data_IF_210602171783
#
_entry.id   IF_210602171783
#
_cell.length_a   1.000
_cell.length_b   1.000
_cell.length_c   1.000
_cell.angle_alpha   90.00
_cell.angle_beta   90.00
_cell.angle_gamma   90.00
#
_symmetry.space_group_name_H-M   'P 1'
#
loop_
_entity.id
_entity.type
_entity.pdbx_description
1 polymer ?
#
# COMPACT_ATOMS: atom_id res chain seq x y z
N UNK A 1 43.01 -21.00 -34.79
CA UNK A 1 42.27 -21.60 -33.62
C UNK A 1 40.95 -20.71 -33.68
N UNK A 2 40.03 -21.38 -34.17
CA UNK A 2 38.63 -20.38 -33.74
C UNK A 2 38.36 -20.43 -32.02
N UNK A 3 38.23 -19.51 -31.65
CA UNK A 3 37.61 -19.28 -29.99
C UNK A 3 36.58 -19.84 -30.28
N UNK A 4 35.97 -20.42 -29.34
CA UNK A 4 34.87 -21.24 -29.47
C UNK A 4 34.03 -20.10 -28.46
N UNK A 5 32.74 -19.51 -28.63
CA UNK A 5 32.09 -18.63 -28.47
C UNK A 5 31.54 -19.42 -27.20
N UNK A 6 31.44 -18.71 -25.49
CA UNK A 6 31.09 -19.45 -24.60
C UNK A 6 29.66 -19.42 -24.83
N UNK A 7 28.95 -20.65 -24.54
CA UNK A 7 26.94 -21.07 -24.16
C UNK A 7 26.82 -19.51 -23.96
N UNK A 8 25.50 -19.44 -24.31
CA UNK A 8 24.76 -18.06 -24.25
C UNK A 8 24.41 -18.67 -23.01
N UNK A 9 24.36 -17.97 -21.95
CA UNK A 9 23.39 -18.36 -20.65
C UNK A 9 21.89 -18.17 -20.95
N UNK A 10 21.39 -19.02 -20.81
CA UNK A 10 19.84 -19.27 -21.02
C UNK A 10 19.23 -17.85 -20.31
N UNK A 11 18.03 -17.72 -20.95
CA UNK A 11 17.31 -16.32 -20.67
C UNK A 11 16.14 -17.15 -19.65
N UNK A 12 15.98 -16.52 -18.25
CA UNK A 12 15.62 -16.82 -17.00
C UNK A 12 13.83 -16.45 -17.26
N UNK A 13 12.33 -17.26 -17.66
CA UNK A 13 11.43 -16.94 -17.60
C UNK A 13 10.77 -15.39 -16.36
N UNK A 14 10.25 -14.69 -17.01
CA UNK A 14 9.94 -13.40 -15.94
C UNK A 14 9.22 -14.33 -14.93
N UNK A 15 8.54 -15.27 -14.87
CA UNK A 15 7.65 -15.67 -13.63
C UNK A 15 8.40 -16.32 -12.98
N UNK A 16 9.72 -17.37 -13.32
CA UNK A 16 10.40 -17.80 -12.61
C UNK A 16 11.51 -17.26 -11.51
N UNK A 17 12.06 -16.04 -12.43
CA UNK A 17 12.63 -15.14 -11.78
C UNK A 17 12.08 -14.08 -10.22
N UNK A 18 10.63 -13.84 -10.67
CA UNK A 18 9.81 -13.17 -9.59
C UNK A 18 9.30 -13.96 -8.61
N UNK A 19 9.28 -15.22 -9.12
CA UNK A 19 9.01 -16.21 -7.68
C UNK A 19 10.27 -16.77 -7.01
N UNK A 20 11.43 -16.90 -7.84
CA UNK A 20 12.72 -17.00 -6.86
C UNK A 20 12.37 -15.73 -6.00
N UNK A 21 12.64 -14.66 -6.78
CA UNK A 21 13.08 -13.43 -5.92
C UNK A 21 12.03 -13.08 -4.98
N UNK A 22 11.00 -13.32 -4.56
CA UNK A 22 9.92 -13.41 -3.73
C UNK A 22 10.19 -14.31 -2.83
N UNK A 23 10.88 -15.69 -3.20
CA UNK A 23 11.42 -15.98 -2.24
C UNK A 23 12.52 -15.96 -1.02
N UNK A 24 13.47 -15.10 -1.82
CA UNK A 24 14.06 -14.03 -0.67
C UNK A 24 13.42 -13.39 0.37
N UNK A 25 12.36 -12.64 -0.05
CA UNK A 25 11.84 -11.80 1.00
C UNK A 25 11.06 -12.28 2.33
N UNK A 26 11.49 -12.09 3.05
CA UNK A 26 11.00 -12.18 4.56
C UNK A 26 9.91 -10.78 5.48
N UNK A 27 8.81 -11.03 5.44
CA UNK A 27 7.79 -9.63 5.93
C UNK A 27 8.92 -9.00 6.88
N UNK A 28 8.99 -8.09 6.95
CA UNK A 28 9.83 -7.05 8.07
C UNK A 28 8.71 -7.60 9.90
N UNK A 29 9.13 -7.63 10.66
CA UNK A 29 8.41 -7.62 11.73
C UNK A 29 8.38 -6.45 12.63
N UNK A 30 9.24 -5.14 12.54
CA UNK A 30 9.21 -4.20 13.11
C UNK A 30 7.88 -3.93 12.91
N UNK A 31 7.16 -3.05 13.88
CA UNK A 31 5.72 -2.56 13.57
C UNK A 31 5.50 -0.97 14.77
N UNK A 32 4.74 -0.16 14.13
CA UNK A 32 4.40 1.10 14.58
C UNK A 32 2.96 1.30 14.36
N UNK A 33 2.54 2.32 15.37
CA UNK A 33 1.18 3.05 15.97
C UNK A 33 1.73 4.20 14.79
N UNK A 34 0.59 4.12 13.92
CA UNK A 34 0.54 5.86 13.35
C UNK A 34 -1.20 6.24 13.55
N UNK A 35 -1.34 7.70 13.02
CA UNK A 35 -2.64 8.54 12.93
C UNK A 35 -3.37 7.54 11.93
N UNK A 36 -4.61 7.44 12.05
CA UNK A 36 -5.33 7.00 10.95
C UNK A 36 -5.03 7.81 9.65
N UNK A 37 -5.44 8.99 9.62
CA UNK A 37 -5.11 10.40 9.53
C UNK A 37 -4.03 10.31 7.89
N UNK A 38 -3.05 9.72 9.15
CA UNK A 38 -1.65 9.90 8.40
C UNK A 38 -1.13 8.58 7.43
N UNK A 39 -2.24 7.55 7.56
CA UNK A 39 -1.77 6.37 7.38
C UNK A 39 -1.86 5.14 5.69
N UNK A 40 -1.92 6.66 5.20
CA UNK A 40 -2.04 6.29 3.64
C UNK A 40 -1.07 5.63 2.69
N UNK A 41 -1.10 4.55 2.03
CA UNK A 41 -0.02 3.83 1.65
C UNK A 41 0.37 2.87 2.36
N UNK A 42 0.56 2.86 4.07
CA UNK A 42 1.37 2.04 4.78
C UNK A 42 0.50 0.58 4.98
N UNK A 43 0.71 -0.31 5.33
CA UNK A 43 0.46 -1.61 5.54
C UNK A 43 0.42 -2.43 7.02
N UNK A 44 -1.03 -2.79 6.94
CA UNK A 44 -1.41 -2.98 8.62
C UNK A 44 -0.37 -4.99 9.12
N UNK A 45 -0.08 -4.68 10.43
CA UNK A 45 0.24 -5.27 10.37
C UNK A 45 -0.42 -6.51 11.82
N UNK A 46 -1.87 -6.05 11.75
CA UNK A 46 -2.74 -6.94 12.30
C UNK A 46 -4.08 -6.38 11.65
N UNK A 47 -5.46 -7.27 11.67
CA UNK A 47 -6.64 -7.43 11.29
C UNK A 47 -7.28 -5.93 11.83
N UNK A 48 -8.45 -5.25 11.73
CA UNK A 48 -9.06 -4.34 11.92
C UNK A 48 -10.42 -4.82 12.11
N UNK A 49 -11.05 -5.15 13.43
CA UNK A 49 -12.27 -5.31 14.36
C UNK A 49 -12.62 -4.18 14.27
N UNK A 50 -14.22 -4.49 14.02
CA UNK A 50 -15.28 -3.23 14.48
C UNK A 50 -15.59 -3.50 15.69
N UNK A 51 -15.52 -2.25 16.66
CA UNK A 51 -16.56 -2.42 18.05
C UNK A 51 -17.73 -2.40 18.15
N UNK A 52 -17.99 -1.80 17.17
CA UNK A 52 -19.21 -1.44 17.10
C UNK A 52 -20.13 -1.07 15.73
N UNK A 53 -21.40 -1.06 15.49
CA UNK A 53 -22.40 -0.90 14.14
C UNK A 53 -22.10 0.00 13.69
N UNK A 54 -22.27 -0.09 11.78
CA UNK A 54 -22.28 1.08 11.34
C UNK A 54 -23.52 1.12 10.42
N UNK A 55 -24.81 1.51 10.35
CA UNK A 55 -25.15 2.74 11.50
C UNK A 55 -25.42 2.24 12.60
N UNK A 56 -25.21 2.90 14.05
CA UNK A 56 -25.35 2.34 15.01
C UNK A 56 -26.47 1.98 15.32
N UNK A 57 -27.47 2.35 14.48
CA UNK A 57 -28.52 2.34 15.17
C UNK A 57 -29.40 2.28 13.46
N UNK A 58 -30.95 2.26 13.65
CA UNK A 58 -31.69 2.05 12.71
C UNK A 58 -32.18 3.61 12.29
N UNK A 59 -32.18 3.74 11.43
CA UNK A 59 -31.85 5.56 10.88
C UNK A 59 -32.59 5.74 9.50
N UNK A 60 -33.05 7.00 9.56
CA UNK A 60 -33.57 7.52 7.99
C UNK A 60 -32.72 7.53 6.67
N UNK A 61 -32.98 6.73 5.76
CA UNK A 61 -32.47 6.97 4.42
C UNK A 61 -33.03 8.41 3.55
N UNK A 62 -33.91 8.71 3.98
CA UNK A 62 -34.84 9.65 3.33
C UNK A 62 -35.08 10.58 4.19
N UNK A 63 -35.01 11.91 4.27
CA UNK A 63 -35.75 13.19 4.46
C UNK A 63 -37.27 12.55 3.81
N UNK A 64 -37.79 13.42 5.29
CA UNK A 64 -39.15 12.93 5.40
C UNK A 64 -40.22 12.58 6.76
N UNK A 65 -40.88 11.45 6.33
CA UNK A 65 -41.72 11.26 8.00
C UNK A 65 -41.69 10.22 8.40
N UNK A 66 -41.39 9.77 9.73
CA UNK A 66 -41.69 8.71 10.17
C UNK A 66 -42.71 8.10 10.62
N UNK A 67 -43.40 7.10 10.41
CA UNK A 67 -44.50 6.69 10.67
C UNK A 67 -45.08 5.49 10.87
N UNK A 68 -45.96 5.00 11.55
CA UNK A 68 -47.02 3.75 11.63
C UNK A 68 -47.16 3.32 11.10
N UNK A 69 -46.97 2.14 9.52
CA UNK A 69 -48.05 1.61 8.95
C UNK A 69 -49.69 1.49 9.00
N UNK A 70 -49.74 0.69 10.34
CA UNK A 70 -50.54 0.44 10.87
C UNK A 70 -52.00 1.65 11.02
N UNK A 71 -51.41 2.76 11.06
CA UNK A 71 -52.18 3.71 10.89
C UNK A 71 -52.54 4.61 9.42
N UNK A 72 -51.90 3.69 9.26
CA UNK A 72 -52.32 4.49 7.33
C UNK A 72 -52.92 3.65 6.64
N UNK A 73 -53.53 2.09 7.15
CA UNK A 73 -53.88 1.44 6.58
C UNK A 73 -55.01 1.45 6.05
N UNK A 74 -55.83 2.53 6.36
CA UNK A 74 -57.43 2.92 5.61
C UNK A 74 -57.07 3.61 4.16
N UNK A 75 -56.11 4.12 4.32
CA UNK A 75 -55.90 5.07 2.87
C UNK A 75 -55.41 6.24 3.26
N UNK A 76 -55.23 7.06 2.23
CA UNK A 76 -55.03 8.54 2.34
C UNK A 76 -55.43 9.64 3.65
N UNK A 77 -54.66 9.42 4.94
CA UNK A 77 -54.80 9.76 6.00
C UNK A 77 -53.52 11.16 6.64
N UNK A 78 -54.53 12.74 6.54
CA UNK A 78 -53.67 13.35 7.11
C UNK A 78 -53.50 13.13 8.21
N UNK A 79 -52.14 13.35 9.31
CA UNK A 79 -51.73 13.18 10.27
C UNK A 79 -51.12 14.01 11.16
N UNK A 80 -50.84 14.64 12.31
CA UNK A 80 -50.44 15.92 13.24
C UNK A 80 -48.58 15.24 13.14
N UNK A 81 -47.87 16.55 12.72
CA UNK A 81 -46.61 16.12 12.66
C UNK A 81 -46.08 16.17 14.51
N UNK A 82 -46.11 14.98 15.23
CA UNK A 82 -45.47 14.73 16.41
C UNK A 82 -44.60 15.79 17.10
N UNK A 83 -43.14 15.99 16.08
CA UNK A 83 -41.82 16.21 16.38
C UNK A 83 -41.05 16.22 15.47
N UNK A 84 -39.81 16.75 15.36
CA UNK A 84 -38.83 17.09 14.54
C UNK A 84 -37.64 16.61 14.82
N UNK A 85 -36.79 15.72 14.01
CA UNK A 85 -35.86 14.42 14.28
C UNK A 85 -35.00 15.02 13.37
N UNK A 86 -34.00 15.79 13.82
CA UNK A 86 -32.85 15.96 12.87
C UNK A 86 -31.58 15.22 13.14
N UNK A 87 -30.76 15.01 12.33
CA UNK A 87 -29.50 14.03 12.25
C UNK A 87 -28.78 14.46 13.38
N UNK A 88 -28.03 13.33 14.64
CA UNK A 88 -27.62 13.99 15.70
C UNK A 88 -28.56 13.59 16.82
N UNK A 89 -29.60 13.48 16.65
CA UNK A 89 -30.72 13.91 17.77
C UNK A 89 -31.65 12.83 17.64
N UNK A 90 -31.83 12.12 18.85
CA UNK A 90 -33.10 11.22 18.94
C UNK A 90 -34.48 11.78 19.30
N UNK A 91 -35.79 10.93 19.07
CA UNK A 91 -36.92 11.42 18.92
C UNK A 91 -37.62 10.67 20.52
N UNK A 92 -38.68 11.35 20.73
CA UNK A 92 -39.15 10.79 21.74
C UNK A 92 -40.36 9.44 21.07
N UNK A 93 -40.71 8.48 21.50
CA UNK A 93 -41.68 7.65 20.67
C UNK A 93 -42.46 8.28 19.75
N UNK A 94 -43.37 7.61 19.01
CA UNK A 94 -43.96 8.33 18.15
C UNK A 94 -45.63 7.82 18.54
N UNK A 95 -45.92 8.81 18.78
CA UNK A 95 -47.24 8.81 19.59
C UNK A 95 -48.39 8.19 18.28
N UNK A 96 -49.32 7.17 18.84
CA UNK A 96 -50.11 6.85 18.10
C UNK A 96 -51.39 8.31 17.49
N UNK A 97 -51.29 7.95 15.97
CA UNK A 97 -52.03 8.81 14.65
C UNK A 97 -51.64 10.11 14.50
N UNK A 98 -50.01 9.81 14.53
CA UNK A 98 -49.20 11.14 14.83
C UNK A 98 -47.98 10.89 13.58
N UNK A 99 -47.51 11.69 12.94
CA UNK A 99 -45.91 11.27 12.16
C UNK A 99 -44.55 12.32 12.83
N UNK A 100 -43.42 12.13 12.56
CA UNK A 100 -42.09 12.54 12.87
C UNK A 100 -42.17 13.12 11.82
N UNK A 101 -41.52 14.26 11.38
CA UNK A 101 -40.50 14.61 10.75
C UNK A 101 -39.20 14.33 11.02
N UNK A 102 -38.73 13.61 10.09
CA UNK A 102 -37.26 13.24 9.80
C UNK A 102 -36.55 13.39 8.78
N UNK A 103 -35.28 13.40 8.84
CA UNK A 103 -33.80 13.83 7.83
C UNK A 103 -33.22 12.56 7.71
N UNK A 104 -32.49 12.18 6.96
CA UNK A 104 -31.06 11.45 6.46
C UNK A 104 -30.60 11.27 7.58
N UNK A 105 -30.27 9.97 8.18
CA UNK A 105 -29.29 9.91 8.98
C UNK A 105 -29.70 10.03 10.55
N UNK A 106 -31.20 10.31 10.46
CA UNK A 106 -31.68 10.57 12.08
C UNK A 106 -32.30 9.25 12.37
N UNK A 107 -31.92 8.56 13.70
CA UNK A 107 -32.56 7.25 14.23
C UNK A 107 -34.28 7.34 13.92
N UNK A 108 -34.68 6.18 13.72
CA UNK A 108 -35.89 6.09 13.69
C UNK A 108 -36.77 5.94 15.06
N UNK A 109 -37.66 6.86 15.48
CA UNK A 109 -38.11 6.95 16.96
C UNK A 109 -39.09 5.50 17.08
N UNK A 110 -39.13 4.80 18.35
CA UNK A 110 -39.60 3.84 18.50
C UNK A 110 -41.27 3.77 18.31
N UNK A 111 -41.68 3.37 17.76
CA UNK A 111 -42.98 3.43 17.85
C UNK A 111 -43.10 3.17 16.10
N UNK A 112 -41.88 4.25 15.04
CA UNK A 112 -42.03 4.20 13.98
C UNK A 112 -41.23 3.09 13.39
N UNK A 113 -41.96 2.32 11.94
CA UNK A 113 -42.18 0.96 11.18
C UNK A 113 -41.49 1.50 9.73
N UNK A 114 -41.53 2.42 9.34
CA UNK A 114 -41.12 3.20 7.77
C UNK A 114 -40.80 4.67 8.05
N UNK A 115 -40.38 4.73 6.65
CA UNK A 115 -40.26 6.61 6.38
C UNK A 115 -40.78 6.59 5.34
N UNK A 116 -41.75 7.78 4.79
CA UNK A 116 -42.45 8.09 3.58
C UNK A 116 -41.46 9.23 3.25
N UNK A 117 -40.90 9.63 2.17
CA UNK A 117 -40.53 10.56 1.49
C UNK A 117 -41.53 11.90 1.47
N UNK A 118 -40.63 13.21 1.91
CA UNK A 118 -40.95 14.01 1.85
C UNK A 118 -41.85 14.43 0.40
N UNK A 119 -41.61 14.05 -0.73
CA UNK A 119 -41.71 14.56 -2.08
C UNK A 119 -43.51 13.49 -2.19
N UNK A 120 -43.39 12.58 -1.20
CA UNK A 120 -44.72 11.63 -1.42
C UNK A 120 -45.57 12.44 -0.07
N UNK A 121 -45.76 13.53 0.31
CA UNK A 121 -46.15 13.84 1.45
C UNK A 121 -46.92 15.05 1.09
N UNK A 122 -48.32 15.78 1.47
CA UNK A 122 -48.66 16.88 1.19
C UNK A 122 -48.64 18.05 2.78
N UNK A 123 -48.11 18.42 2.71
CA UNK A 123 -48.05 19.20 3.82
C UNK A 123 -49.08 20.41 4.30
N UNK A 124 -50.61 20.54 5.17
CA UNK A 124 -51.97 21.25 4.64
C UNK A 124 -51.27 22.61 5.44
N UNK A 125 -52.40 23.34 5.20
CA UNK A 125 -52.20 24.90 5.95
C UNK A 125 -52.16 24.63 7.32
N UNK A 126 -52.98 23.57 7.99
CA UNK A 126 -53.77 23.06 9.18
C UNK A 126 -51.81 22.74 10.30
N UNK A 127 -51.04 22.41 8.95
CA UNK A 127 -49.76 21.64 9.72
C UNK A 127 -49.88 20.35 9.60
N UNK A 128 -50.97 19.59 9.74
CA UNK A 128 -51.29 18.52 9.37
C UNK A 128 -50.26 17.88 7.85
N UNK A 129 -50.02 16.40 7.73
CA UNK A 129 -49.44 15.92 7.02
C UNK A 129 -49.95 14.05 6.46
N UNK A 130 -50.47 15.19 5.12
CA UNK A 130 -51.41 14.15 4.22
C UNK A 130 -50.23 12.78 3.29
N UNK A 131 -50.05 12.01 3.61
CA UNK A 131 -49.60 11.00 3.18
C UNK A 131 -49.98 10.26 1.95
N UNK A 132 -49.50 10.31 0.54
CA UNK A 132 -49.85 9.25 -0.47
C UNK A 132 -50.32 8.27 -0.72
N UNK A 133 -49.46 7.84 -0.33
CA UNK A 133 -49.19 5.96 -0.44
C UNK A 133 -49.10 5.04 1.05
N UNK A 134 -49.81 3.92 1.42
CA UNK A 134 -49.19 3.45 2.14
C UNK A 134 -47.88 2.60 2.54
N UNK A 135 -46.91 2.96 2.98
CA UNK A 135 -46.07 2.30 2.90
C UNK A 135 -45.84 1.35 3.85
N UNK A 136 -44.85 0.38 2.94
CA UNK A 136 -43.98 -1.25 3.50
C UNK A 136 -43.54 -0.80 4.70
N UNK A 137 -44.10 -2.04 5.71
CA UNK A 137 -43.04 -2.01 7.13
C UNK A 137 -41.10 -1.55 6.51
N UNK A 138 -40.50 -1.65 6.77
CA UNK A 138 -39.13 -1.20 7.17
C UNK A 138 -38.48 -0.35 5.78
N UNK A 139 -39.70 0.31 4.65
CA UNK A 139 -39.45 0.86 3.85
C UNK A 139 -38.71 2.22 4.45
N UNK A 140 -37.62 2.81 3.62
CA UNK A 140 -36.65 3.72 3.72
C UNK A 140 -36.23 4.12 5.21
N UNK A 141 -36.05 2.47 5.60
CA UNK A 141 -35.37 2.79 7.01
C UNK A 141 -33.87 1.79 7.00
N UNK A 142 -32.40 2.49 7.03
CA UNK A 142 -31.71 1.68 7.00
C UNK A 142 -31.14 0.93 8.26
N UNK A 143 -30.99 -0.30 8.27
CA UNK A 143 -30.93 -1.31 9.46
C UNK A 143 -29.30 -1.07 10.06
N UNK A 144 -29.78 -0.82 11.48
CA UNK A 144 -28.08 -0.96 12.15
C UNK A 144 -27.18 -1.97 12.13
N UNK A 145 -25.74 -1.89 11.79
CA UNK A 145 -25.15 -2.49 11.41
C UNK A 145 -25.47 -3.10 9.57
N UNK A 146 -25.55 -2.47 9.11
CA UNK A 146 -26.19 -2.67 7.63
C UNK A 146 -25.07 -2.57 6.97
N UNK A 147 -23.51 -1.64 7.42
CA UNK A 147 -22.47 -1.62 6.20
C UNK A 147 -21.51 -2.35 6.95
N UNK A 148 -21.54 -2.26 8.37
CA UNK A 148 -20.50 -3.15 9.05
C UNK A 148 -21.16 -3.14 10.58
N UNK A 149 -21.22 -4.53 10.92
CA UNK A 149 -21.86 -5.65 12.33
C UNK A 149 -20.53 -5.90 13.33
N UNK A 150 -20.83 -5.60 14.68
CA UNK A 150 -19.94 -5.45 15.39
C UNK A 150 -19.26 -6.55 15.59
N UNK A 151 -18.19 -6.27 15.86
CA UNK A 151 -16.95 -7.98 15.19
C UNK A 151 -16.40 -8.20 13.82
N UNK A 152 -17.28 -7.84 13.44
CA UNK A 152 -16.39 -7.90 12.10
C UNK A 152 -15.39 -7.56 11.90
N UNK A 153 -14.45 -8.49 11.25
CA UNK A 153 -12.97 -7.60 10.53
C UNK A 153 -13.16 -7.38 9.40
N UNK A 154 -12.96 -5.86 9.03
CA UNK A 154 -13.56 -4.40 8.10
C UNK A 154 -12.00 -4.51 7.04
N UNK A 155 -10.56 -5.02 7.73
CA UNK A 155 -9.25 -5.08 6.86
C UNK A 155 -8.29 -5.86 7.71
N UNK A 156 -8.37 -6.75 6.58
CA UNK A 156 -7.26 -7.78 7.44
C UNK A 156 -5.73 -7.17 7.33
N UNK A 157 -5.01 -8.00 8.18
CA UNK A 157 -3.64 -7.76 8.49
C UNK A 157 -2.59 -7.79 6.57
N UNK A 158 -2.01 -7.22 6.77
CA UNK A 158 -1.55 -7.38 5.59
C UNK A 158 -1.85 -6.48 4.03
N UNK A 159 -3.10 -6.17 4.95
CA UNK A 159 -3.51 -5.12 3.20
C UNK A 159 -3.20 -3.77 3.45
N UNK A 160 -2.85 -3.16 2.28
CA UNK A 160 -1.83 -1.41 1.98
C UNK A 160 -3.24 -0.91 2.37
N UNK A 161 -3.35 0.31 3.09
CA UNK A 161 -4.40 1.26 3.38
C UNK A 161 -4.04 2.33 1.84
N UNK A 162 -5.38 2.18 2.00
CA UNK A 162 -6.35 3.18 0.41
C UNK A 162 -7.02 4.19 1.07
N UNK A 163 -7.32 5.28 0.35
CA UNK A 163 -8.10 5.94 0.94
C UNK A 163 -9.78 5.89 1.49
N UNK A 164 -10.13 5.04 0.71
CA UNK A 164 -11.22 3.92 0.97
C UNK A 164 -11.06 3.01 2.53
N UNK A 165 -9.59 2.56 2.59
CA UNK A 165 -9.28 1.80 3.91
C UNK A 165 -9.22 2.59 4.90
N UNK A 166 -8.65 3.55 4.70
CA UNK A 166 -8.69 4.93 5.66
C UNK A 166 -9.84 5.10 6.20
N UNK A 167 -11.44 5.66 5.69
CA UNK A 167 -12.44 5.83 5.81
C UNK A 167 -12.92 4.81 6.35
N UNK A 168 -12.81 3.71 6.20
CA UNK A 168 -13.06 2.24 6.55
C UNK A 168 -13.17 2.27 8.31
N UNK A 169 -11.42 2.47 8.14
CA UNK A 169 -11.21 2.60 9.64
C UNK A 169 -11.08 3.77 10.52
N UNK A 170 -12.05 4.85 10.12
CA UNK A 170 -12.29 5.87 10.76
C UNK A 170 -14.12 6.60 10.98
N UNK A 171 -14.65 5.04 10.08
CA UNK A 171 -15.99 5.17 10.52
C UNK A 171 -16.41 4.01 11.61
N UNK A 172 -15.15 3.26 11.93
CA UNK A 172 -15.42 2.48 12.98
C UNK A 172 -14.60 2.75 14.63
N UNK A 173 -14.07 4.25 14.15
CA UNK A 173 -13.77 5.01 15.30
C UNK A 173 -12.21 5.33 15.75
N UNK A 174 -11.75 4.69 14.82
CA UNK A 174 -10.07 3.69 14.75
C UNK A 174 -9.17 5.52 15.19
N UNK A 175 -8.91 5.93 15.62
CA UNK A 175 -7.64 7.24 15.70
C UNK A 175 -6.62 6.96 15.05
N UNK A 176 -5.62 5.75 15.25
CA UNK A 176 -4.62 4.82 15.18
C UNK A 176 -4.99 3.67 14.75
N UNK A 177 -4.05 3.20 13.67
CA UNK A 177 -3.73 1.52 13.33
C UNK A 177 -2.56 1.03 13.59
N UNK A 178 -2.14 0.31 14.18
CA UNK A 178 -1.03 -0.58 13.58
C UNK A 178 -0.50 -1.08 12.39
N UNK A 179 0.41 -0.74 11.98
CA UNK A 179 1.35 -0.64 10.94
C UNK A 179 2.88 -1.25 10.78
N UNK A 180 3.20 -2.15 9.61
CA UNK A 180 4.62 -2.63 9.64
C UNK A 180 5.48 -1.52 9.04
N UNK A 181 6.49 -1.02 10.02
CA UNK A 181 7.50 -0.02 10.06
C UNK A 181 7.88 -0.17 8.24
N UNK A 182 8.38 1.16 8.03
CA UNK A 182 8.79 1.54 6.41
C UNK A 182 10.41 0.38 6.38
N UNK A 183 10.05 -0.09 5.26
CA UNK A 183 11.45 -0.72 4.75
C UNK A 183 12.74 0.28 4.58
N UNK A 184 13.86 0.14 4.83
CA UNK A 184 14.76 1.16 4.76
C UNK A 184 15.73 0.70 3.71
N UNK A 185 15.82 1.77 2.60
CA UNK A 185 16.25 1.06 1.11
C UNK A 185 17.82 2.02 1.17
N UNK A 186 18.60 1.83 0.69
CA UNK A 186 19.72 2.44 0.71
C UNK A 186 20.44 2.37 -1.21
N UNK A 187 19.92 3.47 -1.37
CA UNK A 187 19.80 3.82 -3.03
C UNK A 187 21.01 4.28 -3.80
N UNK A 188 22.04 4.05 -4.62
CA UNK A 188 23.39 4.70 -4.91
C UNK A 188 23.64 4.24 -6.31
N UNK A 189 24.32 5.04 -7.47
CA UNK A 189 24.82 4.60 -8.62
C UNK A 189 26.20 4.69 -8.80
N UNK A 190 26.52 3.95 -9.84
CA UNK A 190 28.17 3.82 -10.00
C UNK A 190 28.14 3.52 -11.67
N UNK A 191 29.18 4.49 -11.66
CA UNK A 191 29.73 4.83 -13.24
C UNK A 191 30.43 6.38 -13.25
N UNK A 192 31.67 6.42 -14.15
CA UNK A 192 32.67 7.60 -14.18
C UNK A 192 31.96 8.30 -15.01
N UNK A 193 30.79 7.80 -15.86
CA UNK A 193 30.16 8.93 -16.81
C UNK A 193 29.19 9.54 -16.40
N UNK A 194 29.09 9.05 -15.04
CA UNK A 194 27.70 10.01 -14.48
C UNK A 194 27.73 11.32 -13.81
N UNK A 195 26.66 12.29 -14.44
CA UNK A 195 26.94 13.68 -13.87
C UNK A 195 25.64 13.68 -12.86
N UNK A 196 25.58 14.58 -11.84
CA UNK A 196 24.50 14.67 -11.40
C UNK A 196 24.12 16.36 -11.82
N UNK A 197 22.34 15.87 -12.33
CA UNK A 197 22.26 17.58 -12.91
C UNK A 197 21.88 18.74 -12.44
N UNK A 198 22.44 19.64 -12.46
CA UNK A 198 22.92 21.00 -11.97
C UNK A 198 23.82 21.48 -11.38
N UNK A 199 24.82 20.10 -11.32
CA UNK A 199 26.27 20.84 -11.13
C UNK A 199 27.27 21.05 -12.28
N UNK A 200 26.65 20.30 -13.94
CA UNK A 200 27.79 20.56 -14.90
C UNK A 200 26.29 21.26 -15.77
N UNK A 201 26.77 22.09 -16.38
CA UNK A 201 26.29 22.50 -17.15
C UNK A 201 26.10 22.06 -18.68
N UNK A 202 25.06 21.51 -19.58
CA UNK A 202 25.33 20.81 -20.73
C UNK A 202 26.35 20.98 -21.67
N UNK A 203 26.55 22.39 -21.74
CA UNK A 203 28.19 22.83 -22.44
C UNK A 203 29.47 22.48 -22.27
N UNK A 204 29.52 22.39 -20.72
CA UNK A 204 30.66 21.97 -19.84
C UNK A 204 30.97 20.40 -19.55
N UNK A 205 30.01 19.41 -20.45
CA UNK A 205 29.90 18.21 -19.94
C UNK A 205 30.79 17.67 -20.81
N UNK A 206 31.72 16.42 -20.02
CA UNK A 206 32.50 15.93 -20.54
C UNK A 206 32.28 14.81 -21.59
N UNK A 207 33.10 14.65 -22.97
CA UNK A 207 32.62 13.24 -23.59
C UNK A 207 32.17 12.15 -22.88
N UNK A 208 31.22 11.49 -22.85
CA UNK A 208 30.51 10.10 -22.64
C UNK A 208 29.77 10.39 -21.84
N UNK A 209 29.91 12.00 -20.66
CA UNK A 209 28.92 12.09 -19.49
C UNK A 209 27.81 12.32 -20.11
N UNK A 210 27.21 11.87 -19.29
CA UNK A 210 25.34 11.72 -19.25
C UNK A 210 24.75 12.21 -17.27
N UNK A 211 23.67 12.96 -17.80
CA UNK A 211 23.01 13.03 -16.43
C UNK A 211 22.57 12.03 -15.84
N UNK A 212 22.60 11.35 -14.58
CA UNK A 212 22.38 10.69 -13.98
C UNK A 212 21.11 10.85 -13.35
N UNK A 213 19.85 10.43 -14.43
CA UNK A 213 18.27 10.49 -14.23
C UNK A 213 17.59 9.31 -13.14
N UNK A 214 18.71 7.94 -13.33
CA UNK A 214 17.92 6.98 -12.45
C UNK A 214 17.68 6.73 -10.92
N UNK A 215 18.57 7.42 -10.71
CA UNK A 215 18.95 8.06 -9.21
C UNK A 215 17.45 8.90 -8.60
N UNK A 216 16.43 9.92 -9.69
CA UNK A 216 15.91 10.55 -9.46
C UNK A 216 14.03 9.60 -9.28
N UNK A 217 14.03 8.96 -10.51
CA UNK A 217 13.07 7.97 -10.53
C UNK A 217 13.00 6.80 -9.24
N UNK A 218 14.30 6.38 -9.18
CA UNK A 218 14.27 5.47 -8.43
C UNK A 218 13.55 5.56 -6.81
N UNK A 219 14.00 7.08 -6.33
CA UNK A 219 14.25 7.64 -4.81
C UNK A 219 12.79 7.80 -5.40
N UNK A 220 12.08 8.37 -6.52
CA UNK A 220 10.58 8.72 -6.23
C UNK A 220 9.50 7.58 -6.30
N UNK A 221 10.08 6.41 -7.03
CA UNK A 221 9.15 5.09 -6.94
C UNK A 221 9.44 4.43 -5.53
N UNK A 222 10.37 4.40 -4.91
CA UNK A 222 10.47 3.86 -3.53
C UNK A 222 10.16 4.70 -2.68
N UNK A 223 9.68 5.96 -2.43
CA UNK A 223 9.54 6.70 -1.98
C UNK A 223 7.80 6.66 -1.85
N UNK A 224 7.11 6.69 -2.89
CA UNK A 224 5.76 6.19 -3.28
C UNK A 224 5.22 4.85 -2.96
N UNK A 225 5.99 3.95 -2.56
CA UNK A 225 5.76 2.76 -1.77
C UNK A 225 6.07 2.30 -0.39
N UNK A 226 6.64 3.48 -0.32
CA UNK A 226 6.40 3.71 1.45
C UNK A 226 7.32 3.24 2.09
N UNK A 227 8.99 3.14 1.28
CA UNK A 227 10.54 3.36 1.99
C UNK A 227 10.54 4.37 2.68
N UNK A 228 11.63 4.28 3.46
CA UNK A 228 12.46 5.28 3.97
C UNK A 228 13.93 5.20 3.11
N UNK A 229 14.00 6.27 2.43
CA UNK A 229 15.16 6.11 1.48
C UNK A 229 16.52 7.28 2.06
N UNK A 230 17.99 6.36 1.80
CA UNK A 230 19.17 6.74 2.04
C UNK A 230 19.42 6.73 0.99
N UNK A 231 19.68 8.09 0.58
CA UNK A 231 20.00 8.82 -1.08
C UNK A 231 21.95 8.41 -0.75
N UNK A 232 22.47 7.70 -1.17
CA UNK A 232 23.92 7.35 -1.25
C UNK A 232 24.96 8.04 -2.05
N UNK A 233 23.82 8.80 -2.59
CA UNK A 233 25.31 9.68 -4.21
C UNK A 233 25.47 8.59 -5.28
N UNK A 234 26.75 9.13 -6.36
CA UNK A 234 27.15 8.25 -7.01
C UNK A 234 28.27 7.95 -6.13
N UNK A 235 28.60 6.79 -5.91
CA UNK A 235 29.49 6.00 -5.21
C UNK A 235 30.75 5.99 -6.41
N UNK A 236 31.65 6.13 -6.03
CA UNK A 236 33.15 6.36 -6.96
C UNK A 236 33.47 4.63 -7.78
N UNK A 237 33.54 4.67 -8.64
CA UNK A 237 33.50 3.19 -9.48
C UNK A 237 35.26 2.53 -9.73
N UNK A 238 35.00 2.55 -8.16
CA UNK A 238 36.26 1.04 -7.66
C UNK A 238 35.79 0.44 -6.46
N UNK A 239 36.50 -0.71 -6.38
CA UNK A 239 35.80 -1.62 -5.57
C UNK A 239 36.20 -1.65 -4.21
N UNK A 240 37.06 -0.88 -3.38
CA UNK A 240 37.42 -0.20 -1.89
C UNK A 240 35.77 0.64 -1.75
N UNK A 241 35.83 1.62 -2.51
CA UNK A 241 34.64 2.69 -2.37
C UNK A 241 33.05 2.08 -2.19
N UNK A 242 32.91 1.03 -3.41
CA UNK A 242 32.26 0.11 -3.59
C UNK A 242 31.56 -0.70 -2.11
N UNK A 243 33.23 -1.41 -1.74
CA UNK A 243 32.95 -2.46 -0.67
C UNK A 243 32.16 -1.11 0.83
N UNK A 244 33.15 -0.21 0.85
CA UNK A 244 32.86 0.28 2.20
C UNK A 244 31.19 1.39 1.85
N UNK A 245 30.42 1.27 1.02
CA UNK A 245 29.06 2.21 0.80
C UNK A 245 28.58 0.38 1.05
N UNK A 246 28.73 -1.04 0.43
CA UNK A 246 27.78 -1.61 0.90
C UNK A 246 27.75 -2.31 2.07
N UNK A 247 29.09 -2.45 3.04
CA UNK A 247 29.05 -2.72 4.08
C UNK A 247 28.34 -1.47 4.86
N UNK A 248 28.34 -0.08 4.69
CA UNK A 248 27.69 1.08 5.75
C UNK A 248 26.69 0.80 5.25
N UNK A 249 25.58 0.62 4.17
CA UNK A 249 24.21 0.68 3.83
C UNK A 249 23.77 -1.10 4.33
N UNK A 250 24.60 -1.98 4.59
CA UNK A 250 23.98 -3.24 5.03
C UNK A 250 24.13 -3.52 6.80
N UNK A 251 24.33 -2.30 7.56
CA UNK A 251 24.28 -2.25 8.90
C UNK A 251 22.83 -1.46 9.45
N UNK A 252 22.29 -0.54 8.42
CA UNK A 252 21.09 -0.19 8.78
C UNK A 252 20.02 0.07 8.26
N UNK A 253 19.99 -0.81 7.08
CA UNK A 253 19.20 -0.54 5.73
C UNK A 253 18.73 -2.51 5.23
N UNK A 254 17.53 -2.47 4.77
CA UNK A 254 17.11 -3.28 4.54
C UNK A 254 17.08 -4.44 3.33
N UNK A 255 17.08 -3.06 2.54
CA UNK A 255 17.40 -3.68 1.15
C UNK A 255 18.58 -2.15 0.42
N UNK A 256 19.31 -2.41 -0.33
CA UNK A 256 20.26 -2.08 -0.68
C UNK A 256 20.14 -1.94 -2.58
N UNK A 257 19.92 -0.73 -3.38
CA UNK A 257 19.17 -0.95 -4.35
C UNK A 257 20.06 0.19 -4.99
N UNK A 258 20.95 -1.04 -6.36
CA UNK A 258 21.96 0.35 -7.10
C UNK A 258 21.30 0.41 -8.29
N UNK A 259 21.95 1.38 -9.29
CA UNK A 259 21.42 1.12 -11.34
C UNK A 259 22.87 1.40 -11.56
N UNK A 260 23.64 0.41 -12.47
CA UNK A 260 24.40 0.42 -13.45
C UNK A 260 24.87 -0.59 -12.27
N UNK A 261 26.27 -0.78 -13.12
CA UNK A 261 27.49 -1.85 -12.46
C UNK A 261 27.10 -3.42 -12.50
N UNK A 262 26.00 -3.58 -12.97
CA UNK A 262 25.41 -5.54 -13.18
C UNK A 262 25.70 -6.25 -14.43
N UNK A 263 26.25 -5.44 -15.57
CA UNK A 263 26.73 -5.58 -16.72
C UNK A 263 27.23 -6.85 -16.75
N UNK A 264 27.83 -7.29 -18.06
CA UNK A 264 28.68 -8.38 -18.22
C UNK A 264 29.74 -7.46 -18.43
N UNK A 265 30.31 -6.63 -18.63
CA UNK A 265 31.70 -5.57 -18.20
C UNK A 265 32.77 -6.18 -17.31
N UNK A 266 34.23 -5.84 -18.22
CA UNK A 266 35.55 -6.45 -17.14
C UNK A 266 35.44 -5.19 -16.04
N UNK A 267 34.77 -3.74 -16.26
CA UNK A 267 35.03 -2.81 -15.14
C UNK A 267 34.14 -2.28 -14.36
N UNK A 268 33.06 -3.72 -14.01
CA UNK A 268 32.12 -3.64 -13.05
C UNK A 268 32.55 -4.35 -11.70
N UNK A 269 32.47 -3.20 -10.79
CA UNK A 269 33.10 -3.69 -9.08
C UNK A 269 31.96 -3.77 -8.33
N UNK A 270 30.29 -3.42 -8.46
CA UNK A 270 29.51 -4.09 -7.81
C UNK A 270 29.46 -5.72 -7.47
N UNK A 271 30.14 -7.04 -8.47
CA UNK A 271 29.85 -7.90 -8.28
C UNK A 271 30.84 -8.28 -7.74
N UNK A 272 32.13 -8.20 -7.44
CA UNK A 272 33.13 -8.54 -6.92
C UNK A 272 33.32 -7.86 -5.23
N UNK A 273 32.36 -6.74 -5.48
CA UNK A 273 32.47 -6.71 -3.82
C UNK A 273 31.20 -6.98 -3.40
N UNK A 274 30.05 -7.38 -3.93
CA UNK A 274 28.64 -8.01 -2.98
C UNK A 274 29.48 -9.15 -2.64
N UNK A 275 30.16 -10.25 -3.74
CA UNK A 275 30.99 -11.55 -3.87
C UNK A 275 31.44 -11.56 -2.43
N UNK A 276 32.58 -10.28 -2.63
CA UNK A 276 33.02 -10.20 -1.02
C UNK A 276 32.55 -10.07 0.35
N UNK A 277 31.50 -10.01 0.50
CA UNK A 277 30.77 -9.50 1.40
C UNK A 277 29.33 -10.13 1.97
N UNK A 278 29.11 -11.02 1.06
CA UNK A 278 28.07 -12.01 1.14
C UNK A 278 27.94 -12.84 -0.40
N UNK A 279 26.77 -13.11 -0.76
CA UNK A 279 25.87 -13.66 -2.12
C UNK A 279 25.22 -12.92 -3.09
N UNK A 280 25.98 -12.94 -4.72
CA UNK A 280 25.09 -12.73 -5.65
C UNK A 280 25.31 -13.52 -6.72
N UNK A 281 23.64 -13.34 -6.81
CA UNK A 281 22.94 -14.19 -8.46
C UNK A 281 22.92 -13.58 -9.64
N UNK A 282 24.00 -13.56 -10.56
CA UNK A 282 23.62 -12.83 -12.02
C UNK A 282 21.97 -13.52 -12.66
N UNK A 283 21.06 -12.98 -12.62
CA UNK A 283 20.16 -13.50 -14.07
C UNK A 283 20.28 -12.73 -15.42
N UNK A 284 19.50 -13.03 -16.25
CA UNK A 284 19.52 -13.00 -17.56
C UNK A 284 18.08 -12.93 -17.58
N UNK A 285 17.08 -12.13 -17.83
CA UNK A 285 15.81 -12.39 -17.44
C UNK A 285 15.40 -12.44 -18.89
N UNK A 286 14.29 -13.21 -19.14
CA UNK A 286 13.26 -12.85 -20.63
C UNK A 286 12.49 -11.93 -20.81
N UNK A 287 12.96 -10.83 -21.03
CA UNK A 287 12.53 -9.44 -20.76
C UNK A 287 12.83 -8.88 -21.61
N UNK A 288 12.51 -7.66 -22.88
CA UNK A 288 13.27 -6.51 -23.48
C UNK A 288 12.26 -5.35 -23.45
N UNK A 289 12.86 -4.03 -22.89
CA UNK A 289 14.16 -3.97 -22.09
C UNK A 289 14.25 -4.65 -20.36
N UNK A 290 15.48 -4.80 -19.95
CA UNK A 290 15.54 -5.34 -18.79
C UNK A 290 16.05 -6.51 -18.43
N UNK A 291 16.99 -6.92 -19.44
CA UNK A 291 17.50 -8.24 -19.81
C UNK A 291 18.56 -8.46 -18.29
N UNK A 292 19.49 -7.87 -17.82
CA UNK A 292 20.34 -8.22 -16.79
C UNK A 292 19.92 -8.09 -15.57
N UNK A 293 19.74 -8.17 -14.66
CA UNK A 293 18.86 -8.22 -13.21
C UNK A 293 20.35 -8.83 -12.19
N UNK A 294 20.14 -8.15 -11.27
CA UNK A 294 21.32 -9.04 -10.10
C UNK A 294 20.76 -8.89 -8.54
N UNK A 295 20.60 -10.33 -8.15
CA UNK A 295 19.94 -9.85 -6.49
C UNK A 295 21.05 -10.66 -5.45
N UNK A 296 21.23 -10.10 -4.58
CA UNK A 296 22.46 -10.58 -3.41
C UNK A 296 21.89 -10.64 -2.08
N UNK A 297 22.98 -10.81 -1.09
CA UNK A 297 22.81 -10.31 0.44
C UNK A 297 24.34 -9.51 0.91
N UNK A 298 24.02 -8.30 1.54
CA UNK A 298 25.59 -8.32 1.92
C UNK A 298 25.05 -8.21 3.45
N UNK A 299 26.07 -9.15 3.67
CA UNK A 299 25.93 -9.41 5.56
C UNK A 299 27.15 -8.19 6.46
N UNK A 300 26.80 -7.87 7.70
CA UNK A 300 27.54 -6.91 7.97
C UNK A 300 29.01 -7.72 8.48
N UNK A 301 28.97 -8.96 9.23
CA UNK A 301 30.22 -9.47 9.89
C UNK A 301 30.52 -10.63 8.33
N UNK A 302 30.41 -10.87 7.48
CA UNK A 302 30.44 -11.76 6.97
C UNK A 302 32.05 -12.18 6.39
N UNK A 303 32.95 -13.47 6.55
CA UNK A 303 33.88 -13.80 6.71
C UNK A 303 34.18 -13.79 4.83
N UNK A 304 35.39 -12.85 4.27
CA UNK A 304 35.45 -12.93 2.85
C UNK A 304 35.93 -14.49 2.73
N UNK A 305 34.44 -14.84 1.79
CA UNK A 305 34.82 -16.59 1.39
C UNK A 305 33.54 -16.06 -0.27
N UNK A 306 34.69 -16.65 -0.87
CA UNK A 306 34.53 -16.33 -2.49
C UNK A 306 33.34 -17.34 -2.73
N UNK A 307 32.37 -17.08 -3.44
CA UNK A 307 31.66 -17.77 -4.29
C UNK A 307 30.92 -19.17 -3.82
N UNK A 308 29.82 -19.15 -2.64
CA UNK A 308 28.72 -19.80 -2.57
C UNK A 308 27.39 -19.94 -3.43
N UNK A 309 26.77 -20.29 -4.67
CA UNK A 309 25.50 -20.32 -5.23
C UNK A 309 24.51 -20.31 -4.39
N UNK A 310 23.28 -19.23 -4.47
CA UNK A 310 21.98 -19.49 -3.47
C UNK A 310 21.38 -21.20 -3.34
N UNK A 311 21.94 -21.86 -2.19
CA UNK A 311 20.67 -22.96 -2.19
C UNK A 311 20.36 -22.63 -1.25
N UNK A 312 19.02 -23.64 -1.25
CA UNK A 312 18.10 -23.23 -0.02
C UNK A 312 18.82 -23.37 1.35
N UNK A 313 20.06 -23.92 1.93
CA UNK A 313 21.03 -23.90 3.15
C UNK A 313 21.34 -22.44 3.19
N UNK A 314 21.40 -21.71 1.93
CA UNK A 314 21.95 -19.77 1.79
C UNK A 314 20.59 -19.29 2.50
N UNK A 315 19.60 -19.52 2.02
CA UNK A 315 18.61 -18.60 2.60
C UNK A 315 18.12 -19.63 4.49
N UNK A 316 18.16 -20.48 4.36
CA UNK A 316 18.36 -20.37 5.71
C UNK A 316 19.23 -20.16 6.75
N UNK A 317 20.26 -19.88 5.95
CA UNK A 317 21.61 -18.92 7.05
C UNK A 317 21.31 -17.30 6.80
N UNK A 318 20.13 -17.16 5.94
CA UNK A 318 19.80 -15.62 6.08
C UNK A 318 18.74 -15.36 7.28
N UNK A 319 18.27 -16.06 8.00
CA UNK A 319 17.62 -16.40 8.94
C UNK A 319 18.42 -16.12 9.87
N UNK A 320 18.52 -15.10 10.33
CA UNK A 320 19.13 -13.96 11.90
C UNK A 320 20.76 -13.77 11.70
N UNK A 321 20.55 -13.98 10.14
CA UNK A 321 22.04 -12.66 9.36
C UNK A 321 21.85 -11.23 9.49
N UNK A 322 22.98 -10.71 10.60
CA UNK A 322 22.40 -9.01 9.92
C UNK A 322 23.32 -8.64 8.92
N UNK A 323 22.37 -8.00 7.84
CA UNK A 323 22.41 -7.55 6.94
C UNK A 323 21.38 -7.18 5.91
N UNK A 324 21.21 -6.69 4.81
CA UNK A 324 20.55 -6.33 3.80
C UNK A 324 20.75 -6.92 2.35
N UNK A 325 19.14 -7.27 2.07
CA UNK A 325 19.16 -7.44 0.94
C UNK A 325 19.54 -6.77 -0.31
N UNK A 326 20.66 -7.25 -1.46
CA UNK A 326 20.71 -6.40 -2.58
C UNK A 326 20.30 -6.70 -4.10
N UNK A 327 19.94 -5.59 -4.92
CA UNK A 327 19.65 -5.49 -6.02
C UNK A 327 19.96 -4.69 -6.97
N UNK A 328 20.61 -5.28 -7.75
CA UNK A 328 21.14 -4.40 -8.90
C UNK A 328 20.52 -4.46 -10.06
N UNK A 329 20.02 -3.11 -10.81
CA UNK A 329 19.24 -2.53 -11.94
C UNK A 329 20.54 -2.64 -12.85
N UNK A 330 19.75 -2.70 -14.46
CA UNK A 330 20.58 -2.04 -15.59
C UNK A 330 20.85 -0.45 -15.50
N UNK A 331 21.90 -0.11 -15.99
CA UNK A 331 21.99 1.37 -16.27
C UNK A 331 20.97 2.20 -17.04
N UNK A 332 20.57 1.16 -18.45
CA UNK A 332 19.83 1.79 -19.02
C UNK A 332 18.27 2.68 -18.74
N UNK A 333 18.23 3.81 -18.16
CA UNK A 333 16.66 4.18 -18.03
C UNK A 333 14.94 3.00 -18.01
N UNK A 334 15.22 3.27 -19.20
CA UNK A 334 13.70 2.58 -19.83
C UNK A 334 14.08 0.75 -18.90
N UNK A 335 15.01 0.44 -19.27
CA UNK A 335 15.18 -1.12 -18.35
C UNK A 335 15.11 -1.03 -16.61
N UNK A 336 15.94 0.18 -16.76
CA UNK A 336 15.95 0.17 -15.14
C UNK A 336 14.61 -0.10 -14.34
N UNK A 337 13.55 1.15 -14.90
CA UNK A 337 11.92 1.19 -14.77
C UNK A 337 11.34 0.13 -14.56
N UNK A 338 11.76 -0.13 -16.17
CA UNK A 338 10.47 -1.55 -16.08
C UNK A 338 11.22 -2.78 -15.09
N UNK A 339 11.89 -3.00 -15.21
CA UNK A 339 12.79 -3.81 -14.10
C UNK A 339 12.16 -3.59 -12.49
N UNK A 340 12.49 -2.55 -12.35
CA UNK A 340 12.08 -1.86 -11.13
C UNK A 340 10.36 -2.38 -10.74
N UNK A 341 9.27 -2.15 -11.77
CA UNK A 341 7.62 -2.21 -11.58
C UNK A 341 7.60 -4.12 -11.45
N UNK A 342 9.04 -4.60 -12.35
CA UNK A 342 8.31 -6.42 -12.31
C UNK A 342 8.91 -6.75 -10.74
N UNK A 343 10.03 -6.41 -11.04
CA UNK A 343 10.72 -7.24 -9.88
C UNK A 343 10.82 -6.26 -7.84
N UNK A 344 11.42 -5.63 -8.03
CA UNK A 344 11.85 -4.73 -7.44
C UNK A 344 10.26 -4.22 -6.27
N UNK A 345 9.44 -3.81 -7.17
CA UNK A 345 8.01 -3.22 -6.49
C UNK A 345 7.56 -4.55 -5.83
N UNK A 346 7.39 -5.29 -6.39
CA UNK A 346 6.75 -7.11 -5.74
C UNK A 346 7.20 -7.15 -4.60
N UNK A 347 8.89 -7.13 -5.13
CA UNK A 347 9.63 -7.25 -3.72
C UNK A 347 9.60 -6.69 -2.46
N UNK A 348 9.44 -5.60 -2.47
CA UNK A 348 9.23 -4.61 -1.73
C UNK A 348 8.29 -4.59 -0.92
N UNK A 349 6.94 -4.77 -1.58
CA UNK A 349 5.32 -5.06 -0.94
C UNK A 349 5.23 -6.54 -0.32
N UNK A 350 6.33 -7.78 -0.95
CA UNK A 350 6.39 -8.65 -0.13
C UNK A 350 7.23 -8.24 1.64
N UNK A 351 8.37 -7.65 1.73
CA UNK A 351 8.98 -7.25 2.48
C UNK A 351 7.93 -6.59 3.72
N UNK A 352 7.18 -5.45 3.14
CA UNK A 352 5.74 -5.04 4.07
C UNK A 352 4.96 -6.07 4.70
N UNK A 353 4.75 -7.39 3.82
CA UNK A 353 4.15 -8.33 4.29
C UNK A 353 2.46 -8.03 3.43
N UNK A 354 3.11 -7.61 2.41
CA UNK A 354 1.34 -7.16 1.62
C UNK A 354 1.07 -8.49 1.02
N UNK A 355 -0.38 -9.00 0.98
CA UNK A 355 -0.73 -10.23 0.47
C UNK A 355 -1.66 -10.02 -0.61
N UNK A 356 -1.99 -8.48 -1.12
CA UNK A 356 -2.25 -8.63 -2.54
C UNK A 356 -1.81 -7.24 -3.29
#
# INVERSE_FOLDING_TARGET
MTAEKPPRQTLKPLDDALAELLGFAQPLTGTEQVATFEADGRVLAQELASNLQVPPQDNSSMDGYAVRCADLASGWVALPVSQRIPAGSTGAELAQKSVARIFTGAPIPLGADAVVMQEDCDVQADGMVRIKAAPKPGQWIRRAGEDVTQGAVVLAKGERLTPAALGLAASIGLSRVRVVRRPKVALFSTGDELVMPGEVAPEDMKPGAIYNSNRFFLKALLTRLGCEVSDLGIVPDNRAATIEALRGAAQSHDLILTSGGVSVGEEDHIKPAVQSLGHLDLWQIAIKPGKPFAYGWVGVDAPVTAGMAATEAAISALEGASGAHFIGLPGNPVSSFVTFLLLVRPFVLKLLGCTK
#
